data_IF_651148117448
#
_entry.id   IF_651148117448
#
_cell.length_a   1.000
_cell.length_b   1.000
_cell.length_c   1.000
_cell.angle_alpha   90.00
_cell.angle_beta   90.00
_cell.angle_gamma   90.00
#
_symmetry.space_group_name_H-M   'P 1'
#
loop_
_entity.id
_entity.type
_entity.pdbx_description
1 polymer ?
#
# COMPACT_ATOMS: atom_id res chain seq x y z
N UNK A 1 -3.22 -29.83 -15.16
CA UNK A 1 -3.43 -28.79 -15.66
C UNK A 1 -5.23 -28.08 -15.91
N UNK A 2 -5.21 -26.70 -15.66
CA UNK A 2 -6.91 -26.28 -15.58
C UNK A 2 -7.13 -25.84 -16.55
N UNK A 3 -8.20 -26.10 -17.45
CA UNK A 3 -8.73 -24.98 -18.29
C UNK A 3 -9.76 -24.20 -17.85
N UNK A 4 -10.23 -22.98 -18.01
CA UNK A 4 -10.83 -22.05 -17.86
C UNK A 4 -11.66 -21.51 -19.48
N UNK A 5 -12.71 -21.48 -19.44
CA UNK A 5 -13.25 -21.57 -21.10
C UNK A 5 -14.97 -20.92 -20.80
N UNK A 6 -14.95 -20.20 -22.02
CA UNK A 6 -16.36 -19.75 -22.33
C UNK A 6 -16.72 -18.04 -21.59
N UNK A 7 -16.24 -17.92 -20.77
CA UNK A 7 -15.93 -16.42 -20.13
C UNK A 7 -15.33 -15.59 -21.12
N UNK A 8 -15.82 -14.13 -20.33
CA UNK A 8 -15.06 -12.95 -20.94
C UNK A 8 -13.75 -13.03 -20.06
N UNK A 9 -12.95 -12.64 -21.11
CA UNK A 9 -11.35 -12.77 -20.60
C UNK A 9 -10.86 -11.52 -20.62
N UNK A 10 -10.72 -11.03 -19.47
CA UNK A 10 -10.00 -9.13 -19.47
C UNK A 10 -8.66 -9.16 -19.09
N UNK A 11 -7.44 -9.56 -19.71
CA UNK A 11 -6.38 -9.80 -19.59
C UNK A 11 -5.32 -8.33 -19.32
N UNK A 12 -6.40 -7.58 -18.56
CA UNK A 12 -5.17 -5.92 -18.69
C UNK A 12 -4.28 -5.61 -19.37
N UNK A 13 -3.14 -6.51 -19.67
CA UNK A 13 -2.45 -5.89 -20.09
C UNK A 13 -2.34 -6.14 -21.69
N UNK A 14 -3.94 -6.44 -22.32
CA UNK A 14 -4.22 -7.21 -24.49
C UNK A 14 -5.93 -7.04 -23.89
N UNK A 15 -5.78 -7.01 -25.08
CA UNK A 15 -7.10 -6.98 -25.59
C UNK A 15 -8.46 -7.57 -24.81
N UNK A 16 -9.77 -7.42 -24.79
CA UNK A 16 -10.83 -8.37 -24.07
C UNK A 16 -11.22 -9.21 -24.97
N UNK A 17 -11.28 -10.73 -24.61
CA UNK A 17 -11.04 -11.85 -25.40
C UNK A 17 -12.92 -12.70 -24.86
N UNK A 18 -13.62 -12.35 -25.68
CA UNK A 18 -15.21 -13.09 -25.99
C UNK A 18 -14.97 -14.29 -25.87
N UNK A 19 -16.10 -15.42 -24.61
CA UNK A 19 -16.06 -16.61 -24.46
C UNK A 19 -14.64 -16.82 -25.21
N UNK A 20 -14.18 -16.86 -24.13
CA UNK A 20 -12.01 -17.09 -23.89
C UNK A 20 -12.12 -18.60 -23.25
N UNK A 21 -10.63 -19.18 -24.15
CA UNK A 21 -10.20 -19.70 -22.92
C UNK A 21 -8.52 -19.66 -22.07
N UNK A 22 -8.61 -20.11 -21.49
CA UNK A 22 -7.37 -20.23 -20.20
C UNK A 22 -6.94 -21.22 -19.74
N UNK A 23 -5.39 -21.72 -20.25
CA UNK A 23 -4.79 -23.04 -19.50
C UNK A 23 -3.88 -22.37 -18.68
N UNK A 24 -4.09 -23.51 -17.70
CA UNK A 24 -3.15 -22.84 -16.25
C UNK A 24 -2.58 -23.97 -16.46
N UNK A 25 -1.03 -24.49 -16.24
CA UNK A 25 -0.16 -25.30 -16.81
C UNK A 25 0.10 -25.74 -14.41
N UNK A 26 0.72 -27.20 -14.72
CA UNK A 26 0.89 -27.92 -13.38
C UNK A 26 1.58 -26.74 -12.80
N UNK A 27 2.50 -26.02 -13.47
CA UNK A 27 3.32 -24.55 -12.28
C UNK A 27 2.49 -23.99 -11.75
N UNK A 28 1.26 -23.70 -11.78
CA UNK A 28 0.14 -22.12 -11.34
C UNK A 28 0.11 -21.47 -12.32
N UNK A 29 1.06 -21.19 -13.33
CA UNK A 29 1.25 -20.38 -14.17
C UNK A 29 0.39 -20.35 -15.82
N UNK A 30 -0.11 -19.24 -16.05
CA UNK A 30 -0.90 -19.18 -17.52
C UNK A 30 0.15 -19.52 -18.71
N UNK A 31 -0.24 -20.76 -18.74
CA UNK A 31 0.18 -21.89 -19.92
C UNK A 31 0.07 -20.80 -21.57
N UNK A 32 -1.56 -20.32 -21.79
CA UNK A 32 -1.80 -20.19 -23.31
C UNK A 32 -3.50 -19.23 -22.49
N UNK A 33 -3.71 -18.27 -23.47
CA UNK A 33 -4.65 -17.55 -23.12
C UNK A 33 -4.64 -17.26 -24.71
N UNK A 34 -6.27 -17.37 -25.44
CA UNK A 34 -7.37 -16.88 -26.58
C UNK A 34 -8.31 -16.87 -26.64
N UNK A 35 -9.23 -16.71 -27.60
CA UNK A 35 -10.03 -17.86 -28.13
C UNK A 35 -10.11 -18.92 -28.37
N UNK A 36 -9.27 -19.66 -28.00
CA UNK A 36 -9.28 -21.25 -28.56
C UNK A 36 -7.77 -21.54 -27.83
N UNK A 37 -7.65 -22.47 -26.88
CA UNK A 37 -6.35 -22.87 -26.89
C UNK A 37 -6.03 -24.00 -26.80
N UNK A 38 -5.06 -24.48 -27.31
CA UNK A 38 -4.40 -26.33 -27.33
C UNK A 38 -4.38 -26.75 -25.66
N UNK A 39 -5.57 -27.68 -25.06
CA UNK A 39 -5.63 -28.21 -23.95
C UNK A 39 -5.19 -29.73 -23.57
N UNK A 40 -4.37 -30.21 -22.73
CA UNK A 40 -4.79 -31.74 -22.93
C UNK A 40 -6.53 -31.94 -22.37
N UNK A 41 -6.17 -33.12 -23.03
CA UNK A 41 -7.61 -34.12 -22.65
C UNK A 41 -7.90 -34.44 -21.26
N UNK A 42 -7.31 -34.46 -20.58
CA UNK A 42 -7.14 -34.68 -18.69
C UNK A 42 -7.36 -33.49 -17.99
N UNK A 43 -6.82 -32.21 -18.59
CA UNK A 43 -7.17 -30.66 -17.80
C UNK A 43 -8.49 -30.65 -17.07
N UNK A 44 -8.63 -30.01 -16.31
CA UNK A 44 -9.97 -29.89 -15.71
C UNK A 44 -10.55 -28.72 -15.97
N UNK A 45 -11.72 -28.98 -16.22
CA UNK A 45 -12.40 -27.81 -17.08
C UNK A 45 -13.02 -27.15 -15.86
N UNK A 46 -13.09 -25.63 -16.41
CA UNK A 46 -13.69 -24.70 -15.38
C UNK A 46 -14.62 -23.81 -16.33
N UNK A 47 -16.08 -24.56 -16.37
CA UNK A 47 -16.99 -23.48 -17.45
C UNK A 47 -17.21 -22.37 -16.96
N UNK A 48 -16.85 -21.12 -17.55
CA UNK A 48 -16.54 -19.84 -16.77
C UNK A 48 -17.51 -19.48 -17.86
N UNK A 49 -18.96 -19.64 -18.43
CA UNK A 49 -19.60 -19.07 -19.57
C UNK A 49 -20.92 -18.05 -18.78
N UNK A 50 -20.93 -16.99 -19.29
CA UNK A 50 -21.75 -15.97 -18.65
C UNK A 50 -20.87 -15.19 -17.58
N UNK A 51 -19.34 -15.66 -17.29
CA UNK A 51 -18.48 -14.77 -16.18
C UNK A 51 -17.22 -13.97 -16.52
N UNK A 52 -17.13 -13.14 -16.11
CA UNK A 52 -15.56 -12.43 -16.59
C UNK A 52 -14.49 -12.89 -15.67
N UNK A 53 -13.69 -13.29 -16.78
CA UNK A 53 -12.31 -13.62 -15.82
C UNK A 53 -11.31 -12.76 -16.19
N UNK A 54 -10.97 -12.32 -14.82
CA UNK A 54 -9.87 -11.01 -14.41
C UNK A 54 -8.34 -11.63 -13.73
N UNK A 55 -7.11 -11.36 -13.53
CA UNK A 55 -6.32 -11.22 -12.84
C UNK A 55 -6.72 -11.13 -11.66
N UNK A 56 -6.40 -11.90 -10.19
CA UNK A 56 -7.08 -11.51 -8.93
C UNK A 56 -6.67 -10.09 -8.56
N UNK A 57 -7.18 -9.37 -7.92
CA UNK A 57 -7.33 -7.89 -7.25
C UNK A 57 -5.80 -7.81 -6.38
N UNK A 58 -5.50 -6.87 -6.74
CA UNK A 58 -4.46 -6.04 -5.67
C UNK A 58 -5.12 -5.28 -5.41
N UNK A 59 -4.82 -5.51 -3.77
CA UNK A 59 -4.81 -3.68 -2.70
C UNK A 59 -3.21 -3.15 -2.29
N UNK A 60 -3.14 -1.98 -3.05
CA UNK A 60 -1.59 -1.43 -2.63
C UNK A 60 -1.38 -0.51 -1.00
N UNK A 61 -2.62 -0.70 -0.49
CA UNK A 61 -3.05 -0.46 1.23
C UNK A 61 -3.77 -1.27 2.11
N UNK A 62 -3.29 -1.94 2.79
CA UNK A 62 -3.91 -2.06 3.85
C UNK A 62 -3.21 -2.87 5.24
N UNK A 63 -3.91 -2.95 6.10
CA UNK A 63 -3.13 -3.26 7.77
C UNK A 63 -3.38 -4.88 8.52
N UNK A 64 -3.74 -5.67 7.31
CA UNK A 64 -4.32 -7.04 7.00
C UNK A 64 -3.28 -7.83 7.53
N UNK A 65 -3.16 -9.22 8.78
CA UNK A 65 -3.03 -9.46 9.39
C UNK A 65 -1.68 -8.83 10.49
N UNK A 66 -1.78 -7.28 10.34
CA UNK A 66 -1.36 -7.00 11.38
C UNK A 66 -2.42 -5.83 12.41
N UNK A 67 -3.29 -5.77 11.53
CA UNK A 67 -4.77 -5.43 12.35
C UNK A 67 -5.66 -6.71 12.61
N UNK A 68 -6.05 -7.65 13.36
CA UNK A 68 -6.44 -8.67 13.04
C UNK A 68 -7.52 -8.88 13.03
N UNK A 69 -8.46 -9.43 12.18
CA UNK A 69 -10.02 -9.64 12.18
C UNK A 69 -10.93 -10.27 13.51
N UNK A 70 -11.39 -9.43 14.35
CA UNK A 70 -12.19 -9.83 15.47
C UNK A 70 -11.57 -9.93 16.94
N UNK A 71 -9.43 -9.50 16.17
CA UNK A 71 -8.86 -9.77 17.89
C UNK A 71 -8.89 -8.54 18.46
N UNK A 72 -9.38 -7.87 18.48
CA UNK A 72 -9.86 -6.62 19.03
C UNK A 72 -8.19 -6.02 19.53
N UNK A 73 -7.77 -5.38 20.72
CA UNK A 73 -6.45 -4.92 21.10
C UNK A 73 -4.93 -5.51 21.08
N UNK A 74 -5.46 -7.54 21.12
CA UNK A 74 -4.52 -8.07 21.38
C UNK A 74 -3.49 -8.73 20.01
N UNK A 75 -4.79 -8.57 18.52
CA UNK A 75 -4.62 -8.72 17.13
C UNK A 75 -4.63 -7.24 16.45
N UNK A 76 -3.83 -6.41 17.52
CA UNK A 76 -4.02 -4.65 16.79
C UNK A 76 -2.38 -4.38 17.23
N UNK A 77 -1.51 -4.86 16.21
CA UNK A 77 -0.29 -4.61 16.28
C UNK A 77 0.22 -3.36 14.82
N UNK A 78 -0.79 -2.79 14.81
CA UNK A 78 -0.97 -1.38 13.41
C UNK A 78 -0.24 -0.44 13.63
N UNK A 79 0.14 -0.42 15.07
CA UNK A 79 0.60 1.10 15.25
C UNK A 79 1.50 0.82 16.52
N UNK A 80 3.16 1.27 16.62
CA UNK A 80 3.56 1.55 17.78
C UNK A 80 3.35 2.80 18.82
N UNK A 81 3.01 3.18 19.23
CA UNK A 81 2.50 4.39 20.02
C UNK A 81 3.59 4.84 21.29
N UNK A 82 4.89 3.63 21.42
CA UNK A 82 5.58 4.35 22.45
C UNK A 82 6.50 5.47 21.71
N UNK A 83 6.49 5.77 20.38
CA UNK A 83 7.36 7.06 19.76
C UNK A 83 6.65 7.02 18.84
N UNK A 84 6.87 8.50 18.47
CA UNK A 84 6.39 8.96 16.52
C UNK A 84 7.00 8.83 15.81
N UNK A 85 8.10 8.07 15.78
CA UNK A 85 9.17 7.66 15.00
C UNK A 85 9.88 6.59 15.42
N UNK A 86 9.09 5.58 14.55
CA UNK A 86 9.72 4.04 14.39
C UNK A 86 10.01 3.37 12.95
N UNK A 87 11.32 4.16 11.86
CA UNK A 87 11.03 3.51 10.55
C UNK A 87 11.70 1.86 10.60
N UNK A 88 12.09 1.16 12.08
CA UNK A 88 13.17 0.10 11.95
C UNK A 88 12.37 -0.50 12.45
N UNK A 89 10.76 -0.49 12.55
CA UNK A 89 9.65 -1.12 12.55
C UNK A 89 9.42 -2.18 11.36
N UNK A 90 9.27 -3.63 11.39
CA UNK A 90 9.53 -4.61 9.95
C UNK A 90 7.48 -4.99 9.67
N UNK A 91 6.65 -4.96 9.24
CA UNK A 91 5.56 -5.38 8.89
C UNK A 91 5.42 -6.83 9.49
N UNK A 92 6.47 -7.48 8.46
CA UNK A 92 6.83 -8.67 8.31
C UNK A 92 7.13 -9.51 9.93
N UNK A 93 7.31 -8.93 10.87
CA UNK A 93 7.73 -9.15 12.08
C UNK A 93 6.15 -9.35 13.23
N UNK A 94 5.38 -8.70 12.58
CA UNK A 94 3.65 -8.52 13.38
C UNK A 94 2.65 -9.35 12.74
N UNK A 95 2.60 -9.48 11.06
CA UNK A 95 1.99 -10.18 10.05
C UNK A 95 1.51 -11.55 10.76
N UNK A 96 0.38 -12.10 11.26
CA UNK A 96 -0.24 -13.07 11.69
C UNK A 96 -0.88 -13.91 10.50
N UNK A 97 -0.36 -14.53 9.92
CA UNK A 97 -0.71 -15.23 8.38
C UNK A 97 -1.96 -15.91 8.42
N UNK A 98 -2.56 -16.28 9.62
CA UNK A 98 -3.58 -16.82 10.34
C UNK A 98 -4.67 -16.39 10.32
N UNK A 99 -4.67 -14.91 10.20
CA UNK A 99 -5.68 -14.14 10.17
C UNK A 99 -6.65 -14.29 9.48
N UNK A 100 -8.26 -14.69 9.68
CA UNK A 100 -8.93 -14.90 8.39
C UNK A 100 -9.32 -14.00 7.65
N UNK A 101 -9.20 -12.40 7.71
CA UNK A 101 -8.95 -11.63 6.84
C UNK A 101 -8.39 -12.04 5.33
N UNK A 102 -7.12 -12.91 5.87
CA UNK A 102 -6.64 -13.61 4.28
C UNK A 102 -7.57 -14.28 3.48
N UNK A 103 -8.22 -14.98 4.43
CA UNK A 103 -9.37 -16.28 3.48
C UNK A 103 -10.39 -15.82 3.10
N UNK A 104 -10.91 -14.61 3.74
CA UNK A 104 -12.02 -13.34 3.33
C UNK A 104 -12.02 -12.92 2.52
N UNK A 105 -10.69 -12.36 1.97
CA UNK A 105 -9.65 -11.67 1.08
C UNK A 105 -10.50 -12.35 -0.36
N UNK A 106 -9.47 -13.75 -0.45
CA UNK A 106 -9.31 -14.44 -1.39
C UNK A 106 -11.08 -15.06 -1.56
N UNK A 107 -11.81 -15.15 -1.34
CA UNK A 107 -12.95 -14.74 -1.75
C UNK A 107 -13.50 -13.90 -2.66
N UNK A 108 -13.29 -12.69 -1.61
CA UNK A 108 -13.27 -11.39 -2.62
C UNK A 108 -12.70 -11.36 -3.82
N UNK A 109 -11.64 -12.23 -4.37
CA UNK A 109 -11.29 -12.02 -5.54
C UNK A 109 -9.97 -11.61 -5.23
N UNK A 110 -9.49 -10.92 -4.06
CA UNK A 110 -8.37 -9.90 -3.74
C UNK A 110 -7.44 -11.28 -3.42
N UNK A 111 -6.00 -11.32 -4.17
CA UNK A 111 -5.32 -12.18 -4.26
C UNK A 111 -3.30 -11.73 -3.87
N UNK A 112 -3.26 -10.52 -3.70
CA UNK A 112 -2.31 -9.49 -3.30
C UNK A 112 -2.63 -8.70 -2.72
N UNK A 113 -2.00 -8.53 -1.23
CA UNK A 113 -1.74 -7.33 -0.38
C UNK A 113 -0.77 -6.42 -0.74
N UNK A 114 -0.51 -4.99 -0.23
CA UNK A 114 0.60 -4.64 0.55
C UNK A 114 -0.03 -4.18 1.66
N UNK A 115 0.57 -4.47 2.53
CA UNK A 115 0.61 -4.43 4.05
C UNK A 115 1.22 -4.02 5.11
N UNK A 116 1.47 -3.27 6.22
CA UNK A 116 2.18 -2.57 6.95
C UNK A 116 1.52 -1.50 7.99
N UNK A 117 2.84 -0.66 8.50
CA UNK A 117 1.99 0.17 9.94
C UNK A 117 1.19 0.89 9.22
N UNK A 118 0.06 1.42 9.75
CA UNK A 118 -0.97 2.00 10.40
C UNK A 118 -0.34 3.51 10.29
N UNK A 119 -0.78 4.92 10.55
CA UNK A 119 -0.56 6.16 10.31
C UNK A 119 -0.99 6.74 11.66
N UNK A 120 -0.61 6.33 12.85
CA UNK A 120 -0.31 7.19 14.23
C UNK A 120 1.22 7.99 14.24
N UNK A 121 1.68 7.58 13.56
CA UNK A 121 3.40 7.38 13.81
C UNK A 121 3.62 8.56 12.23
N UNK A 122 4.86 9.45 12.74
CA UNK A 122 5.22 10.45 11.51
C UNK A 122 5.84 9.44 10.66
N UNK A 123 6.45 9.02 11.01
CA UNK A 123 7.42 7.30 10.29
C UNK A 123 7.43 6.51 10.91
N UNK A 124 6.42 5.14 10.15
CA UNK A 124 6.07 4.33 11.14
C UNK A 124 6.66 2.47 10.60
N UNK A 125 7.32 2.60 9.67
CA UNK A 125 8.23 1.30 9.42
C UNK A 125 7.76 1.04 7.66
N UNK A 126 8.12 -0.31 7.35
CA UNK A 126 8.03 -0.74 6.10
C UNK A 126 6.92 -1.67 5.81
N UNK A 127 6.54 -1.76 4.77
CA UNK A 127 5.38 -2.39 4.34
C UNK A 127 5.95 -3.61 3.00
N UNK A 128 4.72 -4.57 3.00
CA UNK A 128 5.59 -5.91 2.67
C UNK A 128 4.21 -6.03 1.77
N UNK A 129 4.69 -6.37 0.24
CA UNK A 129 3.84 -7.07 -0.87
C UNK A 129 3.66 -8.89 -0.47
N UNK A 130 2.13 -9.03 -0.42
CA UNK A 130 1.94 -10.59 -0.12
C UNK A 130 0.97 -11.16 -0.76
N UNK A 131 1.20 -12.64 -1.36
CA UNK A 131 0.45 -13.31 -1.77
C UNK A 131 -0.60 -13.80 -0.34
N UNK A 132 -2.34 -14.05 -0.77
CA UNK A 132 -2.77 -14.32 0.50
C UNK A 132 -3.22 -15.47 0.91
N UNK A 133 -2.71 -16.04 0.02
CA UNK A 133 -2.64 -17.88 0.58
C UNK A 133 -1.45 -18.42 0.82
N UNK A 134 -1.08 -18.98 2.08
CA UNK A 134 -0.37 -19.58 2.83
C UNK A 134 -0.47 -19.27 4.32
N UNK A 135 0.05 -19.61 5.03
CA UNK A 135 0.49 -20.31 6.43
C UNK A 135 1.92 -19.67 6.78
N UNK A 136 2.96 -19.24 5.98
CA UNK A 136 3.75 -18.70 6.78
C UNK A 136 3.99 -17.97 6.01
N UNK A 137 4.79 -16.28 6.94
CA UNK A 137 4.92 -15.28 5.87
C UNK A 137 5.81 -15.12 5.09
N UNK A 138 6.97 -16.21 5.69
CA UNK A 138 7.87 -15.86 5.12
C UNK A 138 7.64 -16.14 3.39
N UNK A 139 6.63 -17.29 2.99
CA UNK A 139 6.63 -18.11 2.12
C UNK A 139 5.69 -16.98 1.27
N UNK A 140 5.02 -16.03 2.08
CA UNK A 140 3.83 -15.30 0.83
C UNK A 140 4.62 -13.79 0.50
N UNK A 141 5.59 -13.86 1.13
CA UNK A 141 6.15 -12.81 0.17
C UNK A 141 6.84 -12.27 -1.05
N UNK A 142 5.92 -11.51 -1.88
CA UNK A 142 6.43 -11.12 -3.12
C UNK A 142 7.02 -10.32 -3.63
N UNK A 143 7.17 -9.57 -2.52
CA UNK A 143 8.39 -8.34 -2.02
C UNK A 143 8.40 -7.70 -0.71
N UNK A 144 9.64 -7.52 -0.32
CA UNK A 144 9.85 -6.66 1.04
C UNK A 144 11.36 -5.91 1.16
N UNK A 145 11.54 -4.78 1.34
CA UNK A 145 10.27 -4.01 1.59
C UNK A 145 9.79 -3.65 0.34
N UNK A 146 8.49 -2.79 0.29
CA UNK A 146 8.08 -2.10 -0.75
C UNK A 146 7.87 -0.56 -0.79
N UNK A 147 8.06 -0.39 0.79
CA UNK A 147 7.51 1.20 0.86
C UNK A 147 7.91 1.68 2.66
N UNK A 148 8.42 2.90 2.59
CA UNK A 148 8.65 3.18 4.13
C UNK A 148 7.27 4.24 4.44
N UNK A 149 6.47 3.54 5.19
CA UNK A 149 5.47 4.17 6.15
C UNK A 149 5.41 5.62 6.56
N UNK A 150 5.01 7.28 6.26
CA UNK A 150 4.83 8.33 7.03
C UNK A 150 3.17 8.58 7.19
N UNK A 151 3.30 9.77 7.83
CA UNK A 151 1.95 10.06 8.07
C UNK A 151 2.06 11.55 8.36
N UNK A 152 0.66 11.96 8.26
CA UNK A 152 0.67 13.63 8.17
C UNK A 152 -0.98 13.68 8.96
N UNK A 153 -1.10 15.04 9.76
CA UNK A 153 -2.44 15.31 9.41
C UNK A 153 -2.83 14.90 10.72
N UNK A 154 -4.46 14.47 10.80
CA UNK A 154 -5.13 14.01 12.36
C UNK A 154 -4.84 13.08 13.36
N UNK A 155 -3.99 12.11 12.31
CA UNK A 155 -3.72 10.76 13.06
C UNK A 155 -1.95 11.36 14.13
N UNK A 156 -1.06 11.64 13.52
CA UNK A 156 -0.15 11.74 14.52
C UNK A 156 -0.32 12.91 15.53
N UNK A 157 -0.82 13.78 14.94
CA UNK A 157 -1.29 14.88 15.86
C UNK A 157 -2.08 14.46 17.23
N UNK A 158 -3.22 13.83 16.60
CA UNK A 158 -4.30 13.20 17.61
C UNK A 158 -3.63 11.80 18.83
N UNK A 159 -3.52 10.96 17.78
CA UNK A 159 -2.49 10.13 18.59
C UNK A 159 -1.26 10.55 19.93
N UNK A 160 -0.27 11.06 19.50
CA UNK A 160 0.72 12.06 20.44
C UNK A 160 0.60 12.89 20.72
N UNK A 161 -0.16 14.10 20.28
CA UNK A 161 -0.51 15.38 20.66
C UNK A 161 -1.56 15.41 21.64
N UNK A 162 -3.31 14.91 21.34
CA UNK A 162 -4.23 14.50 22.44
C UNK A 162 -4.18 13.68 22.96
N UNK A 163 -4.24 12.50 22.90
CA UNK A 163 -4.11 11.39 23.81
C UNK A 163 -2.31 11.02 24.52
N UNK A 164 -1.60 10.98 24.25
CA UNK A 164 -0.32 11.41 24.53
C UNK A 164 0.23 12.13 25.49
N UNK A 165 -0.04 13.56 25.34
CA UNK A 165 -0.07 14.92 26.07
C UNK A 165 1.92 14.88 25.22
N UNK A 166 2.32 14.37 24.17
CA UNK A 166 3.27 14.55 23.74
C UNK A 166 3.47 15.41 22.14
N UNK A 167 4.87 15.39 21.70
CA UNK A 167 5.09 15.77 20.41
C UNK A 167 4.53 14.46 19.17
N UNK A 168 4.07 14.65 17.49
CA UNK A 168 3.75 16.00 18.11
C UNK A 168 2.05 16.43 17.74
N UNK A 169 2.20 18.00 18.29
CA UNK A 169 1.01 18.65 18.77
C UNK A 169 0.50 19.45 17.50
N UNK A 170 1.57 19.67 16.47
CA UNK A 170 0.95 20.50 15.16
C UNK A 170 1.79 19.75 13.79
N UNK A 171 0.90 20.24 12.94
CA UNK A 171 1.65 20.00 11.62
C UNK A 171 2.62 20.24 11.69
N UNK A 172 3.39 21.25 11.73
CA UNK A 172 4.46 21.95 11.85
C UNK A 172 5.51 21.18 12.16
N UNK A 173 5.34 20.55 13.58
CA UNK A 173 5.57 19.65 14.64
C UNK A 173 6.05 18.17 13.60
N UNK A 174 5.18 17.44 13.02
CA UNK A 174 4.70 16.56 11.93
C UNK A 174 6.15 16.46 11.20
N UNK A 175 6.20 17.65 10.12
CA UNK A 175 6.88 17.92 8.88
C UNK A 175 8.03 18.30 10.01
N UNK A 176 8.85 18.91 10.75
CA UNK A 176 9.86 19.01 11.03
C UNK A 176 10.53 17.83 11.66
N UNK A 177 9.67 16.58 12.23
CA UNK A 177 10.29 15.48 12.79
C UNK A 177 10.13 14.52 11.81
N UNK A 178 9.56 14.65 10.52
CA UNK A 178 10.31 13.76 9.83
C UNK A 178 11.26 14.61 8.75
N UNK A 179 11.51 15.86 8.30
CA UNK A 179 12.65 16.52 8.43
C UNK A 179 13.92 16.05 9.08
N UNK A 180 13.91 16.23 10.02
CA UNK A 180 14.95 15.88 10.93
C UNK A 180 15.69 14.12 10.71
N UNK A 181 14.52 13.16 10.96
CA UNK A 181 14.77 12.17 10.09
C UNK A 181 15.84 12.09 9.06
N UNK A 182 15.08 12.66 7.80
CA UNK A 182 15.51 12.75 6.58
C UNK A 182 16.80 13.19 6.31
N UNK A 183 17.15 14.19 7.23
CA UNK A 183 18.47 14.64 7.09
C UNK A 183 19.69 13.79 7.97
N UNK A 184 19.26 13.33 8.97
CA UNK A 184 19.97 12.06 9.68
C UNK A 184 20.69 11.38 8.63
N UNK A 185 19.44 10.93 8.14
CA UNK A 185 19.36 9.75 7.03
C UNK A 185 20.19 10.00 6.02
N UNK A 186 19.90 11.09 5.15
CA UNK A 186 21.28 11.33 4.14
C UNK A 186 22.45 11.76 4.88
N UNK A 187 22.98 12.17 5.88
CA UNK A 187 24.61 12.06 6.53
C UNK A 187 24.52 10.80 6.24
N UNK A 188 24.06 10.06 7.33
CA UNK A 188 24.35 8.65 7.94
C UNK A 188 24.28 7.63 6.42
N UNK A 189 23.70 7.72 5.25
CA UNK A 189 23.99 7.50 3.88
C UNK A 189 25.24 7.50 3.51
N UNK A 190 25.87 8.53 3.19
CA UNK A 190 27.07 9.81 2.97
C UNK A 190 28.53 8.88 3.94
N UNK A 191 27.94 8.65 5.02
CA UNK A 191 28.89 8.10 5.94
C UNK A 191 29.38 6.98 5.75
N UNK A 192 27.75 5.80 5.25
CA UNK A 192 28.09 4.58 5.34
C UNK A 192 28.55 4.20 4.08
N UNK A 193 28.80 5.01 2.94
CA UNK A 193 28.86 4.88 1.40
C UNK A 193 30.53 5.56 1.85
N UNK A 194 30.70 6.35 2.14
CA UNK A 194 32.84 6.83 2.42
C UNK A 194 33.57 5.42 3.44
N UNK A 195 32.59 4.60 4.46
CA UNK A 195 32.61 3.73 5.08
C UNK A 195 33.33 2.19 3.75
N UNK A 196 32.52 1.78 2.82
CA UNK A 196 32.44 1.16 2.24
C UNK A 196 33.09 1.46 1.07
N UNK A 197 34.04 2.75 0.71
CA UNK A 197 34.72 3.37 -0.13
C UNK A 197 36.19 2.89 0.21
N UNK A 198 36.18 3.10 1.87
CA UNK A 198 37.56 3.06 2.57
C UNK A 198 37.71 1.92 3.28
N UNK A 199 38.34 1.05 3.74
CA UNK A 199 38.47 -0.16 4.29
C UNK A 199 38.92 0.91 5.64
N UNK A 200 39.78 1.43 5.54
CA UNK A 200 40.37 2.24 6.99
C UNK A 200 39.13 2.75 7.86
N UNK A 201 37.89 2.90 7.40
CA UNK A 201 36.78 3.39 8.22
C UNK A 201 35.99 2.63 8.89
N UNK A 202 35.57 2.90 9.94
CA UNK A 202 34.75 1.98 10.48
C UNK A 202 33.44 2.34 9.64
N UNK A 203 32.28 1.39 9.29
CA UNK A 203 31.10 1.41 8.75
C UNK A 203 30.43 1.86 10.13
N UNK A 204 29.57 3.17 10.00
CA UNK A 204 28.23 3.27 11.35
C UNK A 204 27.46 2.75 11.45
N UNK A 205 27.11 2.17 12.67
CA UNK A 205 25.47 1.09 12.66
C UNK A 205 24.63 2.89 13.10
N UNK A 206 23.20 2.38 12.83
CA UNK A 206 22.04 3.29 13.73
C UNK A 206 21.20 2.34 13.19
N UNK A 207 20.13 1.59 13.58
CA UNK A 207 18.82 0.56 13.37
C UNK A 207 18.23 1.26 13.08
N UNK A 208 17.62 2.67 13.17
CA UNK A 208 16.42 3.64 12.50
C UNK A 208 16.90 4.14 11.14
N UNK A 209 18.15 4.67 11.19
CA UNK A 209 19.19 4.63 9.88
C UNK A 209 19.42 4.03 8.90
N UNK A 210 19.75 2.82 9.66
CA UNK A 210 19.64 1.61 8.40
C UNK A 210 18.76 1.33 8.09
N UNK A 211 17.20 1.50 8.46
CA UNK A 211 15.91 1.49 7.70
C UNK A 211 15.45 2.37 7.14
N UNK A 212 16.07 3.60 6.96
CA UNK A 212 16.02 4.66 6.05
C UNK A 212 16.71 4.44 4.55
N UNK A 213 17.74 3.79 4.83
CA UNK A 213 18.70 3.65 3.39
C UNK A 213 18.30 3.51 2.62
N UNK A 214 17.15 2.42 2.21
CA UNK A 214 16.74 2.03 1.16
C UNK A 214 15.34 3.26 0.40
N UNK A 215 15.09 4.14 1.39
CA UNK A 215 14.49 5.37 0.94
C UNK A 215 15.24 6.30 0.25
N UNK A 216 16.32 6.74 0.84
CA UNK A 216 17.48 7.41 0.70
C UNK A 216 18.23 6.97 -0.79
N UNK A 217 18.45 6.00 -0.96
CA UNK A 217 18.61 5.10 -2.00
C UNK A 217 17.79 5.29 -3.07
N UNK A 218 16.40 5.39 -3.08
CA UNK A 218 15.26 5.35 -4.10
C UNK A 218 14.93 3.87 -4.39
N UNK A 219 15.36 3.41 -3.59
CA UNK A 219 14.85 1.94 -4.09
C UNK A 219 13.46 1.56 -3.64
N UNK A 220 12.93 2.34 -2.61
CA UNK A 220 11.62 2.10 -2.00
C UNK A 220 10.88 3.52 -1.73
N UNK A 221 9.70 3.94 -2.27
CA UNK A 221 9.51 5.29 -2.05
C UNK A 221 8.85 5.63 -0.30
N UNK A 222 8.57 6.58 -0.18
CA UNK A 222 7.97 7.25 1.09
C UNK A 222 6.36 6.95 0.79
N UNK A 223 5.29 6.13 1.75
CA UNK A 223 3.96 5.89 1.33
C UNK A 223 3.25 7.10 2.47
N UNK A 224 2.88 7.73 2.25
CA UNK A 224 2.77 8.93 2.52
C UNK A 224 0.64 9.10 2.74
N UNK A 225 0.76 8.64 4.40
CA UNK A 225 -0.84 9.01 4.84
C UNK A 225 -0.87 10.49 4.87
N UNK A 226 -2.39 10.90 4.04
CA UNK A 226 -2.45 12.28 4.02
C UNK A 226 -3.83 12.45 3.34
N UNK A 227 -4.79 13.01 4.20
CA UNK A 227 -6.58 13.35 3.62
C UNK A 227 -6.47 14.54 3.09
N UNK A 228 -6.00 15.86 3.80
CA UNK A 228 -6.49 16.92 3.34
C UNK A 228 -5.31 17.41 2.41
N UNK A 229 -5.45 18.62 1.46
CA UNK A 229 -4.83 19.11 0.93
C UNK A 229 -3.55 19.54 0.85
N UNK A 230 -3.55 20.48 1.87
CA UNK A 230 -2.48 21.26 3.09
C UNK A 230 -1.69 20.58 3.45
N UNK A 231 -1.82 18.82 4.03
CA UNK A 231 -1.24 17.89 4.25
C UNK A 231 -0.39 16.99 2.82
N UNK A 232 -1.48 16.81 1.88
CA UNK A 232 -0.63 16.54 0.54
C UNK A 232 0.17 17.34 0.12
N UNK A 233 -0.15 18.73 -0.05
CA UNK A 233 1.26 19.35 -0.61
C UNK A 233 2.24 19.56 0.24
N UNK A 234 2.20 19.20 1.88
CA UNK A 234 3.50 19.33 2.31
C UNK A 234 3.93 18.09 2.40
N UNK A 235 3.51 16.79 2.07
CA UNK A 235 4.53 15.76 1.76
C UNK A 235 4.91 15.86 0.37
N UNK A 236 4.49 16.27 -0.40
CA UNK A 236 4.97 16.30 -2.18
C UNK A 236 6.01 17.80 -2.06
N UNK A 237 5.78 18.31 -0.93
CA UNK A 237 7.02 19.12 -0.97
C UNK A 237 8.27 18.82 0.43
N UNK A 238 8.11 17.85 0.63
CA UNK A 238 9.01 17.46 1.42
C UNK A 238 9.80 16.33 0.74
N UNK A 239 8.92 15.35 0.11
CA UNK A 239 9.48 14.51 -1.10
C UNK A 239 10.63 14.92 -2.14
N UNK A 240 10.10 16.48 -3.07
CA UNK A 240 11.32 16.98 -3.70
C UNK A 240 12.21 17.85 -2.88
N UNK A 241 11.82 18.60 -1.56
CA UNK A 241 13.33 18.55 -1.02
C UNK A 241 14.50 17.77 -0.34
N UNK A 242 13.65 16.50 -0.48
CA UNK A 242 15.02 15.27 -0.13
C UNK A 242 15.56 14.56 -1.67
N UNK A 243 14.47 14.68 -2.60
CA UNK A 243 14.64 14.16 -4.07
C UNK A 243 14.36 12.63 -3.59
N UNK A 244 12.91 12.40 -3.12
CA UNK A 244 12.65 11.36 -3.12
C UNK A 244 11.27 10.68 -3.64
N UNK A 245 10.99 9.64 -4.20
CA UNK A 245 9.72 9.05 -4.26
C UNK A 245 9.03 8.43 -3.37
N UNK A 246 7.47 9.05 -3.75
CA UNK A 246 6.45 8.89 -3.07
C UNK A 246 5.48 8.43 -3.42
N UNK A 247 4.25 7.80 -2.91
CA UNK A 247 3.01 7.44 -3.03
C UNK A 247 1.66 8.23 -2.13
N UNK A 248 0.86 8.89 -2.61
CA UNK A 248 0.19 9.34 -1.83
C UNK A 248 -1.10 9.10 -1.27
N UNK A 249 -1.12 8.25 -0.20
CA UNK A 249 -2.72 7.91 0.62
C UNK A 249 -3.69 8.20 0.95
N UNK A 250 -4.64 7.22 -0.05
CA UNK A 250 -6.38 8.01 0.94
C UNK A 250 -5.97 9.12 -0.03
N UNK A 251 -5.27 10.55 -0.68
CA UNK A 251 -5.87 11.76 -0.84
C UNK A 251 -7.13 11.99 -1.26
N UNK A 252 -7.81 12.01 0.00
CA UNK A 252 -9.16 12.31 0.18
C UNK A 252 -9.31 13.78 -0.32
N UNK A 253 -8.66 14.89 -0.64
CA UNK A 253 -9.27 16.48 -0.93
C UNK A 253 -7.93 16.18 -2.09
N UNK A 254 -7.69 15.15 -2.77
CA UNK A 254 -7.20 15.43 -4.27
C UNK A 254 -7.57 16.02 -5.20
N UNK A 255 -9.18 15.92 -5.23
CA UNK A 255 -10.03 16.64 -6.58
C UNK A 255 -9.90 17.55 -6.37
N UNK A 256 -9.53 18.64 -5.43
CA UNK A 256 -9.52 20.20 -4.72
C UNK A 256 -8.08 20.88 -5.40
N UNK A 257 -7.14 19.74 -6.01
CA UNK A 257 -6.07 20.07 -5.97
C UNK A 257 -5.15 19.30 -7.23
N UNK A 258 -6.33 19.36 -8.27
CA UNK A 258 -5.50 18.29 -9.25
C UNK A 258 -4.47 18.86 -9.93
N UNK A 259 -4.68 20.02 -10.37
CA UNK A 259 -3.66 21.06 -11.35
C UNK A 259 -1.93 20.12 -10.36
N UNK A 260 -1.72 20.37 -9.05
CA UNK A 260 -0.62 20.40 -8.27
C UNK A 260 -0.31 18.76 -8.19
N UNK A 261 -0.74 17.69 -7.98
CA UNK A 261 -0.85 16.26 -8.53
C UNK A 261 -0.61 16.10 -10.13
N UNK A 262 -1.14 16.71 -10.48
CA UNK A 262 -0.72 16.40 -12.58
C UNK A 262 0.81 17.29 -12.15
N UNK A 263 0.90 18.06 -12.01
CA UNK A 263 2.29 18.69 -11.64
C UNK A 263 3.59 17.57 -10.87
N UNK A 264 2.94 17.04 -9.57
CA UNK A 264 3.89 16.69 -8.78
C UNK A 264 4.15 14.99 -9.87
N UNK A 265 3.64 14.59 -10.57
CA UNK A 265 3.35 13.10 -11.28
C UNK A 265 3.96 12.01 -10.79
N UNK A 266 3.42 11.88 -9.03
CA UNK A 266 3.38 10.65 -8.29
C UNK A 266 2.12 10.02 -8.24
N UNK A 267 2.13 8.94 -8.08
CA UNK A 267 0.74 7.94 -7.69
C UNK A 267 -0.08 8.03 -6.37
N UNK A 268 -1.21 8.47 -7.10
CA UNK A 268 -1.84 8.63 -5.66
C UNK A 268 -2.93 6.81 -5.55
N UNK A 269 -3.13 6.84 -4.00
CA UNK A 269 -3.93 5.36 -3.55
C UNK A 269 -5.12 5.87 -2.84
N UNK A 270 -6.08 6.15 -3.56
CA UNK A 270 -7.88 6.97 -3.44
C UNK A 270 -8.65 5.82 -2.50
N UNK A 271 -8.56 5.59 -1.44
CA UNK A 271 -9.32 5.35 -0.64
C UNK A 271 -9.13 5.50 1.19
N UNK A 272 -9.97 5.11 2.24
CA UNK A 272 -11.22 4.18 1.63
C UNK A 272 -12.18 4.89 1.15
N UNK A 273 -13.05 4.91 0.05
CA UNK A 273 -14.57 5.86 -0.09
C UNK A 273 -15.43 5.85 0.15
N UNK A 274 -15.67 4.05 0.58
CA UNK A 274 -17.20 3.66 0.81
C UNK A 274 -16.81 3.84 2.52
N UNK A 275 -17.70 4.00 3.56
CA UNK A 275 -17.64 4.20 4.53
C UNK A 275 -18.18 5.36 4.93
N UNK A 276 -17.99 5.71 6.35
CA UNK A 276 -18.42 6.92 7.10
C UNK A 276 -17.66 8.31 6.80
N UNK A 277 -18.09 9.12 7.15
CA UNK A 277 -16.99 10.79 7.32
C UNK A 277 -16.54 10.14 9.08
N UNK A 278 -16.04 9.29 9.52
CA UNK A 278 -15.30 9.42 10.79
C UNK A 278 -14.89 10.57 11.44
N UNK A 279 -13.67 10.92 10.48
CA UNK A 279 -12.78 12.35 11.27
C UNK A 279 -13.37 13.37 10.15
N UNK A 280 -12.84 14.46 10.59
CA UNK A 280 -12.84 16.01 9.99
C UNK A 280 -11.99 16.43 8.97
N UNK A 281 -11.01 15.48 8.96
CA UNK A 281 -10.36 15.21 7.60
C UNK A 281 -10.52 14.45 6.34
N UNK A 282 -11.86 13.89 6.59
CA UNK A 282 -12.68 12.81 5.48
C UNK A 282 -13.90 14.06 5.27
N UNK A 283 -13.98 14.96 5.57
CA UNK A 283 -15.35 16.11 5.46
C UNK A 283 -15.68 16.36 3.89
N UNK A 284 -14.48 16.37 2.64
CA UNK A 284 -14.52 16.30 1.65
C UNK A 284 -14.62 15.15 0.87
N UNK A 285 -14.95 13.60 1.65
CA UNK A 285 -14.78 12.32 0.82
C UNK A 285 -15.75 12.19 0.05
N UNK A 286 -15.26 11.98 -1.02
CA UNK A 286 -16.31 11.34 -2.18
C UNK A 286 -15.89 10.63 -3.32
N UNK A 287 -16.82 9.40 -3.55
CA UNK A 287 -17.20 8.67 -4.99
C UNK A 287 -15.87 9.15 -6.36
N UNK A 288 -16.33 10.47 -6.24
CA UNK A 288 -15.59 11.06 -7.54
C UNK A 288 -14.28 11.34 -7.69
N UNK A 289 -13.60 11.69 -6.49
CA UNK A 289 -12.06 11.76 -6.40
C UNK A 289 -11.34 10.88 -6.66
N UNK A 290 -11.22 9.42 -7.00
CA UNK A 290 -10.58 9.03 -8.03
C UNK A 290 -10.79 8.69 -9.69
N UNK A 291 -12.38 8.81 -9.90
CA UNK A 291 -12.09 9.10 -11.39
C UNK A 291 -11.99 10.60 -12.04
N UNK A 292 -11.86 11.65 -10.80
CA UNK A 292 -11.34 12.97 -11.43
C UNK A 292 -9.76 13.13 -11.85
N UNK A 293 -9.57 12.44 -10.87
CA UNK A 293 -7.40 12.19 -10.97
C UNK A 293 -7.26 11.40 -12.28
N UNK A 294 -8.28 10.20 -12.21
CA UNK A 294 -7.50 9.22 -12.99
C UNK A 294 -7.98 10.37 -14.63
N UNK A 295 -9.00 10.57 -15.07
CA UNK A 295 -9.56 11.70 -15.96
C UNK A 295 -8.39 12.63 -16.09
N UNK A 296 -7.76 13.00 -15.10
CA UNK A 296 -6.05 13.88 -15.19
C UNK A 296 -4.90 13.54 -15.66
N UNK A 297 -4.93 12.00 -15.51
CA UNK A 297 -3.78 11.08 -16.17
C UNK A 297 -3.12 11.20 -15.19
N UNK A 298 -3.18 10.95 -13.89
CA UNK A 298 -3.03 10.36 -12.45
C UNK A 298 -3.14 9.20 -13.05
N UNK A 299 -2.08 8.16 -12.14
CA UNK A 299 -1.80 6.86 -11.67
C UNK A 299 -2.85 6.89 -10.63
N UNK A 300 -3.81 6.35 -10.70
CA UNK A 300 -4.92 5.90 -9.53
C UNK A 300 -5.00 4.62 -9.26
N UNK A 301 -4.60 3.92 -7.93
CA UNK A 301 -4.98 3.10 -7.26
C UNK A 301 -6.32 2.98 -6.35
N UNK A 302 -7.31 2.07 -6.36
CA UNK A 302 -8.10 2.22 -5.41
C UNK A 302 -8.00 0.93 -4.13
N UNK A 303 -8.32 1.92 -2.83
CA UNK A 303 -7.96 0.87 -2.01
C UNK A 303 -9.00 0.85 -0.89
N UNK A 304 -8.45 0.01 0.16
CA UNK A 304 -9.94 -0.25 0.93
C UNK A 304 -9.22 0.21 2.24
N UNK A 305 -7.59 0.36 2.72
CA UNK A 305 -7.72 0.47 4.17
C UNK A 305 -7.94 -0.64 4.73
N UNK A 306 -7.66 -1.89 4.31
CA UNK A 306 -8.50 -3.07 5.52
C UNK A 306 -7.85 -2.78 6.77
N UNK A 307 -8.28 -3.25 7.93
CA UNK A 307 -9.68 -2.78 8.29
C UNK A 307 -10.74 -2.31 8.32
N UNK A 308 -10.67 -1.15 7.65
CA UNK A 308 -11.78 0.09 7.59
C UNK A 308 -12.38 -0.33 6.53
N UNK A 309 -12.66 -0.52 5.80
CA UNK A 309 -12.77 -1.17 4.68
C UNK A 309 -12.58 -2.90 4.34
N UNK A 310 -12.99 -4.09 5.06
CA UNK A 310 -12.79 -5.18 4.82
C UNK A 310 -12.11 -5.63 3.36
N UNK A 311 -11.27 -6.21 3.32
CA UNK A 311 -10.46 -6.18 2.01
C UNK A 311 -11.49 -6.87 0.93
N UNK A 312 -12.17 -7.91 1.01
CA UNK A 312 -13.20 -8.33 -0.35
C UNK A 312 -13.75 -7.60 -0.65
N UNK A 313 -14.43 -6.19 0.00
CA UNK A 313 -15.31 -5.19 -0.96
C UNK A 313 -14.03 -4.42 -1.50
N UNK A 314 -12.76 -4.47 -1.52
CA UNK A 314 -11.92 -3.87 -3.04
C UNK A 314 -12.86 -3.76 -4.35
N UNK A 315 -13.31 -4.78 -4.54
CA UNK A 315 -13.99 -4.76 -5.96
C UNK A 315 -14.64 -3.64 -6.18
N UNK A 316 -15.81 -3.87 -5.18
CA UNK A 316 -16.79 -2.58 -4.51
C UNK A 316 -16.46 -1.75 -4.77
N UNK A 317 -15.69 -1.38 -4.00
CA UNK A 317 -14.65 -0.06 -4.02
C UNK A 317 -14.61 0.73 -5.19
N UNK A 318 -13.92 -0.12 -6.41
CA UNK A 318 -13.87 0.06 -7.66
C UNK A 318 -14.89 0.30 -8.20
N UNK A 319 -16.25 -0.39 -8.00
CA UNK A 319 -17.14 0.23 -8.56
C UNK A 319 -17.58 1.01 -8.70
N UNK A 320 -17.85 2.06 -7.46
CA UNK A 320 -18.77 3.13 -6.46
C UNK A 320 -17.43 4.13 -6.98
N UNK A 321 -16.10 4.00 -8.05
CA UNK A 321 -15.44 4.90 -8.46
C UNK A 321 -15.75 5.20 -9.92
N UNK A 322 -16.65 4.06 -10.16
CA UNK A 322 -16.65 4.54 -11.99
C UNK A 322 -17.56 5.85 -12.37
#
# INVERSE_FOLDING_TARGET
>A
MILIKGGKIKPITGAEIENGELLIGDDGKIAAIGKTVDAPADAKVIDATGCLVTPGFIDAHCHIGIDEEGMRWEGNDCNEYSSPVTPEMRSIDGINPRDEAFHLALEGGVTTATTGPGSANVLGGTFVALKLDGNCIDDMIVKYPVAMKIAFGENPKGCYGQNGHKEPVTRMAVAALLREQLFKAKRYAAEVDAAEKDPTKTRPFDMQLEALLPVIRKQIPLKAHAHRADDILTALRIAREFDLDITLDHCTEGHLIVDQLVKAGKPVLVGPSFGSKSKIELREKTFETAGILDRAGLEVCIITDAPVIPLYYLPLCAGLAV
#
